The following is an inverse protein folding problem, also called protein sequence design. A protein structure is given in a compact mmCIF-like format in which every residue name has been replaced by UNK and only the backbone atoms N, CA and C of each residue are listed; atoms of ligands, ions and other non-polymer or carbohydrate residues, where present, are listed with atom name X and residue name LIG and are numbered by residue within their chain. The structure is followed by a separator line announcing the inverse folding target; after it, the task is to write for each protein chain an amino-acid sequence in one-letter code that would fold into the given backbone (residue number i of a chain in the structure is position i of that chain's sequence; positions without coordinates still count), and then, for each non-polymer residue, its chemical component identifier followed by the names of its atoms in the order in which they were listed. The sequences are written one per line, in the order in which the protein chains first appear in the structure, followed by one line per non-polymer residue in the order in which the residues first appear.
data_IF_593557921631
#
_entry.id   IF_593557921631
#
_cell.length_a   1.000
_cell.length_b   1.000
_cell.length_c   1.000
_cell.angle_alpha   90.00
_cell.angle_beta   90.00
_cell.angle_gamma   90.00
#
_symmetry.space_group_name_H-M   'P 1'
#
loop_
_entity.id
_entity.type
_entity.pdbx_description
1 polymer ?
#
# COMPACT_ATOMS: atom_id res chain seq x y z
N UNK A 1 2.61 1.38 -11.26
CA UNK A 1 2.87 0.16 -11.55
C UNK A 1 4.66 -0.28 -11.01
N UNK A 2 4.66 -1.01 -9.79
CA UNK A 2 5.74 -1.79 -9.46
C UNK A 2 6.30 -3.25 -9.56
N UNK A 3 7.35 -3.25 -10.39
CA UNK A 3 7.77 -4.52 -11.24
C UNK A 3 6.74 -5.11 -12.04
N UNK A 4 6.37 -3.86 -13.11
CA UNK A 4 5.19 -4.58 -14.05
C UNK A 4 4.05 -4.97 -13.90
N UNK A 5 3.78 -4.75 -12.27
CA UNK A 5 2.36 -5.28 -11.56
C UNK A 5 1.78 -3.95 -10.74
N UNK A 6 0.43 -3.79 -11.41
CA UNK A 6 -0.42 -3.18 -10.78
C UNK A 6 -0.77 -3.62 -9.24
N UNK A 7 -0.13 -2.57 -7.90
CA UNK A 7 -0.95 -3.34 -6.92
C UNK A 7 -2.17 -2.04 -6.66
N UNK A 8 -3.06 -3.23 -6.06
CA UNK A 8 -4.69 -2.27 -5.85
C UNK A 8 -4.79 -2.60 -4.70
N UNK A 9 -5.51 -1.18 -3.77
CA UNK A 9 -5.37 -1.68 -2.47
C UNK A 9 -7.17 -1.40 -1.62
N UNK A 10 -7.58 -2.00 -1.45
CA UNK A 10 -8.77 -1.48 -0.64
C UNK A 10 -8.94 -0.73 0.48
N UNK A 11 -9.65 -0.08 0.35
CA UNK A 11 -9.62 1.32 1.50
C UNK A 11 -11.09 0.13 2.24
N UNK A 12 -11.14 0.06 3.54
CA UNK A 12 -11.82 -0.29 3.91
C UNK A 12 -11.54 0.22 5.68
N UNK A 13 -13.20 -0.35 6.28
CA UNK A 13 -13.30 0.91 8.12
C UNK A 13 -12.10 0.81 9.02
N UNK A 14 -11.50 -0.46 8.92
CA UNK A 14 -10.60 -0.87 9.78
C UNK A 14 -8.60 -1.01 8.82
N UNK A 15 -8.87 -0.13 7.72
CA UNK A 15 -7.56 0.23 6.92
C UNK A 15 -7.54 -0.32 5.94
N UNK A 16 -7.04 -0.77 5.38
CA UNK A 16 -6.81 -1.14 3.57
C UNK A 16 -6.25 -2.94 3.99
N UNK A 17 -7.22 -3.68 2.80
CA UNK A 17 -6.81 -4.81 2.23
C UNK A 17 -6.11 -5.06 0.77
N UNK A 18 -5.74 -6.14 0.81
CA UNK A 18 -4.47 -6.45 -0.19
C UNK A 18 -4.16 -8.11 -0.82
N UNK A 19 -4.52 -8.41 -1.70
CA UNK A 19 -4.88 -9.69 -2.26
C UNK A 19 -5.76 -10.55 -1.08
N UNK A 20 -6.34 -10.00 -0.18
CA UNK A 20 -7.53 -10.94 0.60
C UNK A 20 -7.23 -10.98 2.30
N UNK A 21 -6.25 -10.11 2.36
CA UNK A 21 -5.59 -9.47 3.59
C UNK A 21 -5.61 -8.51 4.44
N UNK A 22 -5.93 -8.28 5.57
CA UNK A 22 -6.29 -6.86 6.23
C UNK A 22 -4.70 -6.44 6.54
N UNK A 23 -4.39 -5.17 6.44
CA UNK A 23 -3.03 -4.83 6.93
C UNK A 23 -3.84 -2.86 7.79
N UNK A 24 -3.29 -2.95 8.88
CA UNK A 24 -3.29 -1.75 9.80
C UNK A 24 -3.02 -0.23 8.65
N UNK A 25 -2.02 -0.23 7.43
CA UNK A 25 -1.52 1.28 7.41
C UNK A 25 -1.14 0.77 5.76
N UNK A 26 -0.98 1.41 5.36
CA UNK A 26 -0.65 1.66 3.34
C UNK A 26 1.21 1.19 3.85
N UNK A 27 1.72 1.75 4.66
CA UNK A 27 3.23 1.14 4.72
C UNK A 27 3.37 -0.37 5.03
N UNK A 28 2.56 -1.62 5.41
CA UNK A 28 2.27 -2.35 6.30
C UNK A 28 1.83 -3.08 4.66
N UNK A 29 0.96 -2.65 3.72
CA UNK A 29 0.95 -3.25 2.49
C UNK A 29 2.21 -3.00 1.72
N UNK A 30 2.59 -1.99 1.47
CA UNK A 30 4.02 -1.91 0.55
C UNK A 30 4.94 -2.19 1.26
N UNK A 31 5.35 -2.50 2.35
CA UNK A 31 5.85 -3.73 2.84
C UNK A 31 6.00 -5.22 2.80
N UNK A 32 4.59 -5.33 2.44
CA UNK A 32 4.00 -6.75 1.81
C UNK A 32 4.28 -7.01 0.47
N UNK A 33 4.28 -5.79 -0.27
CA UNK A 33 4.66 -5.62 -1.86
C UNK A 33 6.10 -5.68 -2.26
N UNK A 34 6.94 -5.21 -1.49
CA UNK A 34 8.03 -4.85 -1.83
C UNK A 34 9.31 -5.74 -1.16
N UNK A 35 9.02 -6.44 -0.04
CA UNK A 35 9.85 -6.72 0.99
C UNK A 35 10.75 -5.79 1.98
N UNK A 36 10.60 -4.40 2.00
CA UNK A 36 11.46 -3.60 2.50
C UNK A 36 10.24 -2.42 3.34
N UNK A 37 10.57 -1.71 4.51
CA UNK A 37 9.69 -1.10 5.15
C UNK A 37 10.29 0.15 4.55
N UNK A 38 9.07 0.78 3.61
CA UNK A 38 8.96 2.10 2.94
C UNK A 38 7.77 2.72 3.40
N UNK A 39 7.95 4.09 3.51
CA UNK A 39 6.66 4.69 3.77
C UNK A 39 5.68 4.65 2.67
N UNK A 40 4.28 3.75 2.99
CA UNK A 40 3.10 3.63 1.98
C UNK A 40 2.58 4.79 1.36
N UNK A 41 2.57 6.05 1.85
CA UNK A 41 2.47 7.23 1.26
C UNK A 41 2.83 7.50 0.06
N UNK A 42 4.24 7.51 0.34
CA UNK A 42 5.46 7.70 -1.11
C UNK A 42 5.38 6.62 -1.88
N UNK A 43 4.95 5.05 -1.41
CA UNK A 43 4.97 4.05 -2.55
C UNK A 43 3.42 3.87 -3.30
N UNK A 44 2.32 4.65 -2.35
CA UNK A 44 1.20 4.71 -3.23
C UNK A 44 1.27 5.96 -4.09
N UNK A 45 2.12 6.99 -4.21
CA UNK A 45 2.08 8.62 -4.43
C UNK A 45 0.67 9.32 -4.19
N UNK A 46 0.18 9.16 -3.00
CA UNK A 46 -0.87 9.81 -2.57
C UNK A 46 -0.57 10.90 -1.29
N UNK A 47 0.83 11.46 -1.44
CA UNK A 47 1.51 12.67 -1.10
C UNK A 47 0.69 13.63 -1.96
N UNK A 48 -0.15 14.40 -1.55
CA UNK A 48 -1.24 15.45 -1.74
C UNK A 48 -0.33 16.82 -2.15
N UNK A 49 0.17 16.59 -3.32
CA UNK A 49 0.65 18.51 -3.94
C UNK A 49 -0.05 19.70 -3.23
N UNK A 50 0.57 20.17 -1.73
CA UNK A 50 -0.06 21.49 -2.05
C UNK A 50 0.00 22.22 -3.57
#
# INVERSE_FOLDING_TARGET
PYKGRTVRVLVVADGFEYEGRRYKSLSAVAKAVTGSHINGFAFFRLRRNA
#
